data_IF_153100924985
#
_entry.id   IF_153100924985
#
_cell.length_a   1.000
_cell.length_b   1.000
_cell.length_c   1.000
_cell.angle_alpha   90.00
_cell.angle_beta   90.00
_cell.angle_gamma   90.00
#
_symmetry.space_group_name_H-M   'P 1'
#
loop_
_entity.id
_entity.type
_entity.pdbx_description
1 polymer ?
#
# COMPACT_ATOMS: atom_id res chain seq x y z
N UNK A 1 -9.67 -13.53 -11.70
CA UNK A 1 -9.46 -12.63 -10.76
C UNK A 1 -10.38 -13.45 -9.56
N UNK A 2 -10.34 -12.65 -8.36
CA UNK A 2 -10.77 -13.37 -7.08
C UNK A 2 -12.32 -12.44 -6.55
N UNK A 3 -13.55 -13.14 -6.64
CA UNK A 3 -14.91 -12.59 -7.32
C UNK A 3 -15.22 -11.91 -5.61
N UNK A 4 -14.28 -12.64 -4.17
CA UNK A 4 -14.84 -12.50 -2.92
C UNK A 4 -13.62 -11.43 -3.11
N UNK A 5 -12.63 -10.79 -3.11
CA UNK A 5 -11.44 -9.82 -2.79
C UNK A 5 -11.89 -8.62 -3.39
N UNK A 6 -11.92 -7.67 -1.92
CA UNK A 6 -12.77 -6.12 -2.18
C UNK A 6 -11.77 -5.69 -3.62
N UNK A 7 -10.36 -5.78 -2.76
CA UNK A 7 -9.11 -5.23 -3.71
C UNK A 7 -9.26 -5.35 -4.95
N UNK A 8 -9.41 -7.16 -5.61
CA UNK A 8 -9.61 -7.18 -6.81
C UNK A 8 -10.69 -6.37 -7.42
N UNK A 9 -11.96 -6.21 -6.50
CA UNK A 9 -12.98 -5.47 -7.22
C UNK A 9 -12.84 -3.65 -7.57
N UNK A 10 -11.99 -3.07 -6.49
CA UNK A 10 -11.27 -2.33 -6.66
C UNK A 10 -10.78 -1.57 -7.94
N UNK A 11 -9.64 -3.13 -8.18
CA UNK A 11 -9.22 -3.03 -9.29
C UNK A 11 -9.74 -3.16 -10.53
N UNK A 12 -10.54 -3.69 -10.36
CA UNK A 12 -11.86 -4.05 -11.77
C UNK A 12 -12.82 -2.75 -12.14
N UNK A 13 -12.53 -1.84 -11.12
CA UNK A 13 -13.49 -0.56 -11.38
C UNK A 13 -14.94 -1.09 -10.66
N UNK A 14 -15.31 -2.13 -10.19
CA UNK A 14 -16.68 -2.54 -9.65
C UNK A 14 -16.63 -1.74 -8.02
N UNK A 15 -15.84 -1.12 -7.50
CA UNK A 15 -15.87 -0.47 -6.34
C UNK A 15 -15.07 0.45 -6.34
N UNK A 16 -15.53 2.04 -6.34
CA UNK A 16 -14.96 3.24 -6.04
C UNK A 16 -13.39 3.11 -5.35
N UNK A 17 -12.53 3.96 -5.84
CA UNK A 17 -11.16 4.37 -4.57
C UNK A 17 -10.74 5.56 -5.09
N UNK A 18 -10.12 6.02 -4.80
CA UNK A 18 -9.26 7.27 -4.53
C UNK A 18 -7.99 7.10 -4.83
N UNK A 19 -7.87 7.13 -6.52
CA UNK A 19 -6.57 6.93 -6.47
C UNK A 19 -5.43 7.71 -6.35
N UNK A 20 -4.27 7.46 -5.95
CA UNK A 20 -2.91 7.94 -5.56
C UNK A 20 -2.15 8.01 -7.10
N UNK A 21 -1.90 6.25 -7.80
CA UNK A 21 -1.31 6.23 -8.16
C UNK A 21 -1.96 5.00 -9.02
N UNK A 22 -1.29 4.68 -10.43
CA UNK A 22 -1.56 3.28 -11.25
C UNK A 22 -0.85 3.13 -12.72
N UNK A 23 -0.18 2.16 -12.69
CA UNK A 23 0.47 1.71 -14.04
C UNK A 23 -0.34 0.25 -14.23
N UNK A 24 0.06 -0.27 -15.06
CA UNK A 24 -0.17 -1.72 -15.75
C UNK A 24 -0.03 -3.26 -14.60
N UNK A 25 0.66 -3.21 -13.62
CA UNK A 25 0.54 -4.05 -12.96
C UNK A 25 0.29 -3.40 -11.42
N UNK A 26 0.19 -2.38 -11.07
CA UNK A 26 0.00 -1.77 -9.47
C UNK A 26 -1.42 -0.78 -9.94
N UNK A 27 -1.70 -0.34 -8.63
CA UNK A 27 -2.95 0.33 -7.93
C UNK A 27 -2.56 0.80 -6.58
N UNK A 28 -2.33 2.22 -6.32
CA UNK A 28 -2.27 2.84 -5.07
C UNK A 28 -3.78 4.05 -4.88
N UNK A 29 -4.42 3.51 -3.74
CA UNK A 29 -5.12 4.45 -3.62
C UNK A 29 -5.29 5.01 -1.85
N UNK A 30 -5.98 5.76 -1.13
CA UNK A 30 -5.86 6.36 -0.37
C UNK A 30 -6.68 6.01 0.80
N UNK A 31 -6.58 5.02 1.73
CA UNK A 31 -7.43 4.16 3.00
C UNK A 31 -8.63 4.95 3.49
N UNK A 32 -9.60 4.39 3.71
CA UNK A 32 -10.70 4.79 3.59
C UNK A 32 -10.96 5.30 5.82
N UNK A 33 -9.85 4.71 6.53
CA UNK A 33 -10.01 4.33 7.33
C UNK A 33 -8.12 4.93 7.84
N UNK A 34 -7.78 6.08 7.06
CA UNK A 34 -6.20 6.74 7.55
C UNK A 34 -6.19 6.65 8.74
N UNK A 35 -4.76 6.06 9.40
CA UNK A 35 -4.01 5.82 10.26
C UNK A 35 -2.90 6.99 10.38
N UNK A 36 -2.64 7.56 9.11
CA UNK A 36 -1.73 9.20 9.48
C UNK A 36 -2.47 10.00 8.81
N UNK A 37 -2.32 11.06 8.70
CA UNK A 37 -2.63 12.18 7.42
C UNK A 37 -2.63 11.64 5.82
N UNK A 38 -1.54 10.97 5.70
CA UNK A 38 -0.99 10.48 4.53
C UNK A 38 -1.29 8.77 5.12
N UNK A 39 -1.92 8.53 4.68
CA UNK A 39 -2.46 6.73 4.27
C UNK A 39 -2.69 6.48 3.16
N UNK A 40 -1.80 5.62 2.36
CA UNK A 40 -1.99 5.04 0.96
C UNK A 40 -1.48 3.50 0.82
N UNK A 41 -2.09 3.10 0.40
CA UNK A 41 -2.70 1.45 0.21
C UNK A 41 -1.66 0.96 -1.49
N UNK A 42 -0.75 0.00 -1.60
CA UNK A 42 0.07 -0.19 -3.02
C UNK A 42 -0.63 -1.26 -2.93
N UNK A 43 -1.29 -1.69 -3.59
CA UNK A 43 -1.69 -3.09 -4.29
C UNK A 43 -1.09 -3.72 -5.98
N UNK A 44 0.24 -5.19 -5.65
CA UNK A 44 -0.22 -5.67 -7.68
C UNK A 44 -1.80 -5.64 -7.71
N UNK A 45 -1.99 -5.44 -9.20
CA UNK A 45 -3.15 -5.92 -9.83
C UNK A 45 -3.60 -7.59 -9.52
N UNK A 46 -2.79 -8.30 -9.90
CA UNK A 46 -2.68 -9.94 -9.91
C UNK A 46 -2.69 -10.48 -8.54
N UNK A 47 -3.46 -10.91 -7.84
CA UNK A 47 -3.94 -11.26 -6.63
C UNK A 47 -3.12 -12.11 -5.98
N UNK A 48 -2.61 -12.06 -4.93
CA UNK A 48 -1.31 -12.81 -4.20
C UNK A 48 -1.97 -12.32 -2.63
N UNK A 49 -2.75 -13.51 -1.69
CA UNK A 49 -3.16 -13.31 -0.30
C UNK A 49 -2.28 -12.86 0.58
N UNK A 50 -1.27 -12.83 0.90
CA UNK A 50 0.02 -12.06 1.12
C UNK A 50 1.25 -12.18 1.00
N UNK A 51 2.22 -11.11 2.04
CA UNK A 51 3.20 -11.29 1.41
C UNK A 51 3.80 -12.84 2.07
N UNK A 52 3.47 -13.97 2.64
CA UNK A 52 3.82 -15.26 2.94
C UNK A 52 3.61 -16.23 2.11
N UNK A 53 2.49 -15.27 0.83
CA UNK A 53 2.08 -16.56 -0.54
C UNK A 53 3.15 -15.99 -1.70
N UNK A 54 4.15 -15.38 -1.21
CA UNK A 54 5.09 -14.89 -2.44
C UNK A 54 6.25 -15.64 -2.32
N UNK A 55 6.12 -16.25 -3.76
CA UNK A 55 7.76 -16.63 -3.93
C UNK A 55 8.75 -16.20 -4.45
N UNK A 56 9.57 -17.33 -5.05
CA UNK A 56 11.02 -16.79 -6.03
C UNK A 56 10.53 -15.71 -7.09
N UNK A 57 9.35 -15.76 -7.94
CA UNK A 57 9.15 -15.38 -9.08
C UNK A 57 8.33 -14.64 -9.06
N UNK A 58 7.94 -14.05 -7.54
CA UNK A 58 7.19 -12.35 -7.41
C UNK A 58 8.32 -11.65 -6.66
N UNK A 59 9.84 -11.93 -6.87
CA UNK A 59 10.61 -11.21 -6.01
C UNK A 59 10.46 -9.61 -6.99
N UNK A 60 10.87 -9.53 -7.91
CA UNK A 60 10.39 -8.78 -9.31
C UNK A 60 8.94 -7.61 -8.85
N UNK A 61 7.99 -7.85 -8.65
CA UNK A 61 6.78 -7.77 -8.36
C UNK A 61 6.99 -7.35 -7.20
N UNK A 62 7.26 -7.75 -5.86
CA UNK A 62 8.02 -7.30 -4.81
C UNK A 62 8.81 -6.10 -4.55
N UNK A 63 9.92 -6.42 -4.93
CA UNK A 63 10.73 -5.14 -5.79
C UNK A 63 10.16 -3.83 -6.29
N UNK A 64 9.58 -3.66 -7.30
CA UNK A 64 8.85 -2.67 -7.59
C UNK A 64 7.68 -2.18 -7.31
N UNK A 65 7.10 -2.81 -6.43
CA UNK A 65 6.26 -2.69 -5.77
C UNK A 65 6.88 -2.02 -4.16
N UNK A 66 7.56 -2.23 -3.54
CA UNK A 66 8.47 -1.14 -2.23
C UNK A 66 8.97 0.17 -3.11
N UNK A 67 9.52 0.11 -4.68
CA UNK A 67 9.78 1.06 -5.00
C UNK A 67 8.96 2.54 -5.93
N UNK A 68 8.01 1.75 -5.37
CA UNK A 68 6.94 2.98 -5.81
C UNK A 68 6.44 3.97 -4.87
N UNK A 69 7.11 3.36 -3.20
CA UNK A 69 6.47 3.90 -2.00
C UNK A 69 7.44 5.54 -2.07
N UNK A 70 8.62 5.45 -2.33
CA UNK A 70 9.28 6.71 -2.41
C UNK A 70 8.79 8.28 -3.17
N UNK A 71 8.24 7.55 -4.19
CA UNK A 71 7.30 8.03 -5.61
C UNK A 71 5.91 8.82 -4.74
N UNK A 72 4.96 7.75 -4.54
CA UNK A 72 3.94 8.06 -3.71
C UNK A 72 4.34 9.00 -2.61
N UNK A 73 4.77 8.98 -1.41
CA UNK A 73 5.53 9.44 -0.65
C UNK A 73 5.47 11.12 -0.53
N UNK A 74 6.60 11.06 -2.24
CA UNK A 74 6.74 12.78 -2.67
C UNK A 74 5.48 13.40 -3.59
N UNK A 75 5.10 12.56 -3.76
CA UNK A 75 4.00 12.83 -4.51
C UNK A 75 2.44 13.65 -3.26
N UNK A 76 2.06 13.22 -2.37
CA UNK A 76 1.67 13.01 -1.34
C UNK A 76 1.95 14.06 -0.13
N UNK A 77 3.24 14.59 -0.41
CA UNK A 77 3.68 15.63 0.56
C UNK A 77 4.05 14.91 1.31
N UNK A 78 5.13 13.82 1.79
CA UNK A 78 5.25 13.11 2.68
C UNK A 78 6.39 12.98 2.41
N UNK A 79 7.25 13.00 1.39
CA UNK A 79 8.36 12.72 1.09
C UNK A 79 9.93 12.73 2.17
N UNK A 80 10.82 12.14 1.98
CA UNK A 80 11.84 12.10 2.92
C UNK A 80 12.89 13.31 2.67
N UNK A 81 13.07 13.93 3.48
CA UNK A 81 13.85 15.78 3.01
C UNK A 81 15.35 14.83 3.43
N UNK A 82 15.80 14.20 4.18
CA UNK A 82 17.23 14.12 4.45
C UNK A 82 16.96 14.00 6.07
N UNK A 83 18.08 13.14 6.87
CA UNK A 83 17.38 13.22 7.89
C UNK A 83 17.87 14.14 8.95
N UNK A 84 17.92 15.45 8.57
CA UNK A 84 17.59 16.66 9.47
C UNK A 84 16.09 17.03 9.08
N UNK A 85 15.71 16.72 8.11
CA UNK A 85 14.51 17.21 7.64
C UNK A 85 13.21 16.52 8.56
N UNK A 86 12.02 17.61 8.78
CA UNK A 86 10.84 16.06 9.55
C UNK A 86 9.92 15.36 8.90
N UNK A 87 10.00 15.56 7.53
CA UNK A 87 9.19 14.71 6.33
C UNK A 87 9.84 13.29 6.56
N UNK A 88 9.05 12.38 6.05
CA UNK A 88 9.41 11.27 5.74
C UNK A 88 7.98 10.13 5.87
N UNK A 89 7.90 8.84 6.00
CA UNK A 89 7.19 8.32 5.64
C UNK A 89 7.24 6.59 6.23
N UNK A 90 6.33 6.14 6.47
CA UNK A 90 6.63 4.66 6.89
C UNK A 90 5.97 3.62 6.23
N UNK A 91 6.62 2.36 5.71
CA UNK A 91 6.16 1.18 5.02
C UNK A 91 5.92 0.40 5.67
N UNK A 92 4.29 -0.63 5.20
CA UNK A 92 4.10 -1.70 6.49
C UNK A 92 3.59 -2.88 5.42
N UNK A 93 3.79 -4.20 5.65
CA UNK A 93 3.25 -5.13 4.74
C UNK A 93 2.57 -5.72 6.17
N UNK A 94 1.75 -6.02 6.54
CA UNK A 94 0.92 -7.05 7.64
C UNK A 94 0.51 -8.21 7.21
N UNK A 95 1.28 -9.50 7.91
CA UNK A 95 0.84 -10.43 7.10
C UNK A 95 -0.28 -11.21 8.41
N UNK A 96 -0.85 -11.96 7.56
CA UNK A 96 -1.85 -13.15 8.55
C UNK A 96 -2.86 -12.04 9.61
N UNK A 97 -3.58 -13.22 10.57
CA UNK A 97 -4.27 -12.28 11.36
C UNK A 97 -3.36 -11.89 12.75
N UNK A 98 -1.91 -12.75 13.01
CA UNK A 98 -1.22 -12.86 14.04
C UNK A 98 -0.51 -11.31 13.84
N UNK A 99 -0.85 -10.75 12.44
CA UNK A 99 0.27 -9.63 12.06
C UNK A 99 -0.53 -8.41 11.60
N UNK A 100 -1.79 -8.49 11.87
CA UNK A 100 -2.74 -7.93 11.99
C UNK A 100 -3.37 -7.73 9.99
N UNK A 101 -2.99 -8.41 9.60
CA UNK A 101 -3.86 -8.38 8.14
C UNK A 101 -5.48 -8.40 8.21
N UNK A 102 -6.13 -7.18 7.64
CA UNK A 102 -7.68 -7.23 7.69
C UNK A 102 -7.93 -7.82 5.65
N UNK A 103 -7.46 -7.39 4.77
CA UNK A 103 -8.05 -8.12 3.55
C UNK A 103 -6.29 -8.67 3.13
N UNK A 104 -7.04 -9.77 2.42
CA UNK A 104 -6.17 -10.69 2.10
C UNK A 104 -6.13 -10.42 0.23
N UNK A 105 -5.54 -9.36 0.06
CA UNK A 105 -4.94 -9.49 -1.20
C UNK A 105 -3.74 -7.88 -0.44
N UNK A 106 -2.82 -8.83 -1.03
CA UNK A 106 -1.86 -8.06 -0.83
C UNK A 106 -1.05 -6.92 -0.84
N UNK A 107 -0.94 -5.90 0.28
CA UNK A 107 -0.71 -4.50 0.09
C UNK A 107 0.34 -3.64 1.20
N UNK A 108 0.75 -2.93 0.62
CA UNK A 108 1.75 -2.11 1.57
C UNK A 108 1.52 -0.90 1.46
N UNK A 109 1.35 -0.87 3.11
CA UNK A 109 0.47 0.83 3.38
C UNK A 109 1.93 1.64 3.25
N UNK A 110 1.86 2.75 3.08
CA UNK A 110 2.55 3.89 2.81
C UNK A 110 2.23 5.06 3.88
N UNK A 111 2.44 5.36 5.22
CA UNK A 111 2.02 6.24 5.85
C UNK A 111 3.08 7.31 6.15
N UNK A 112 2.45 8.83 6.45
CA UNK A 112 3.44 9.86 6.47
C UNK A 112 2.74 10.92 7.38
N UNK A 113 2.88 12.00 8.05
CA UNK A 113 2.50 13.36 7.94
C UNK A 113 3.12 13.68 9.43
N UNK A 114 2.11 14.40 9.78
CA UNK A 114 2.14 14.93 11.49
C UNK A 114 1.47 14.41 12.53
N UNK A 115 2.38 13.26 13.54
CA UNK A 115 1.76 12.96 14.66
C UNK A 115 0.87 13.64 15.59
N UNK A 116 0.28 12.65 16.34
CA UNK A 116 0.24 11.22 16.79
C UNK A 116 -0.24 10.78 15.24
N UNK A 117 -0.23 9.72 15.59
CA UNK A 117 -0.96 8.84 14.05
C UNK A 117 -2.19 7.92 14.99
N UNK A 118 -2.89 7.15 14.71
CA UNK A 118 -3.60 6.29 15.14
C UNK A 118 -2.70 4.84 15.33
N UNK A 119 -3.58 3.94 16.37
CA UNK A 119 -2.97 2.84 16.46
C UNK A 119 -3.08 1.93 15.07
N UNK A 120 -2.30 1.21 14.34
CA UNK A 120 -2.67 0.21 13.27
C UNK A 120 -2.27 -1.13 13.52
#
# INVERSE_FOLDING_TARGET
>A
MNDNCLFCKIVAGQIPSRKAYEDDDFLAFHDINPAAPVHVLVIPKLHLDSLADCEGQHAELLGKMVGLAPRIAREQGVGYDGPDGINGFKTVFNTGRGGGQEVYHLHLHVLGGPKPWKPR
#
